data_IF_649017968831
#
_entry.id   IF_649017968831
#
_cell.length_a   1.000
_cell.length_b   1.000
_cell.length_c   1.000
_cell.angle_alpha   90.00
_cell.angle_beta   90.00
_cell.angle_gamma   90.00
#
_symmetry.space_group_name_H-M   'P 1'
#
loop_
_entity.id
_entity.type
_entity.pdbx_description
1 polymer ?
#
# COMPACT_ATOMS: atom_id res chain seq x y z
N UNK A 1 27.70 -4.64 -11.63
CA UNK A 1 26.71 -5.85 -11.70
C UNK A 1 25.63 -4.94 -11.32
N UNK A 2 24.61 -5.23 -12.22
CA UNK A 2 23.08 -5.13 -11.76
C UNK A 2 22.67 -5.53 -10.44
N UNK A 3 22.54 -4.83 -9.70
CA UNK A 3 22.44 -5.52 -8.44
C UNK A 3 20.82 -5.95 -8.69
N UNK A 4 20.60 -6.89 -8.97
CA UNK A 4 19.40 -7.76 -9.60
C UNK A 4 18.03 -7.93 -8.40
N UNK A 5 17.27 -7.39 -8.14
CA UNK A 5 16.41 -6.63 -6.45
C UNK A 5 16.04 -8.57 -6.79
N UNK A 6 16.10 -9.60 -5.64
CA UNK A 6 15.47 -10.45 -5.88
C UNK A 6 13.69 -9.90 -5.38
N UNK A 7 12.92 -10.11 -5.88
CA UNK A 7 11.57 -10.45 -5.26
C UNK A 7 10.69 -11.33 -5.30
N UNK A 8 9.60 -12.06 -4.07
CA UNK A 8 9.02 -13.31 -3.82
C UNK A 8 8.64 -13.71 -4.84
N UNK A 9 7.10 -14.35 -4.97
CA UNK A 9 6.15 -14.58 -5.62
C UNK A 9 5.31 -13.28 -5.58
N UNK A 10 4.14 -13.19 -6.49
CA UNK A 10 3.21 -12.09 -6.28
C UNK A 10 2.36 -12.05 -4.91
N UNK A 11 1.62 -13.00 -4.47
CA UNK A 11 0.80 -13.07 -3.87
C UNK A 11 1.65 -13.45 -2.08
N UNK A 12 3.04 -13.18 -1.86
CA UNK A 12 3.45 -13.49 -0.80
C UNK A 12 4.07 -12.18 -0.80
N UNK A 13 4.40 -11.31 -1.58
CA UNK A 13 4.29 -9.40 -1.39
C UNK A 13 3.58 -8.91 -1.21
N UNK A 14 1.59 -9.36 -2.00
CA UNK A 14 0.97 -8.62 -1.86
C UNK A 14 0.74 -8.75 -0.12
N UNK A 15 0.57 -10.04 0.40
CA UNK A 15 0.08 -10.14 1.59
C UNK A 15 0.64 -9.52 2.85
N UNK A 16 2.27 -9.31 2.64
CA UNK A 16 3.40 -8.69 2.93
C UNK A 16 2.93 -6.93 3.26
N UNK A 17 2.83 -6.75 1.83
CA UNK A 17 2.64 -5.04 1.57
C UNK A 17 1.80 -4.74 1.98
N UNK A 18 0.55 -4.64 1.54
CA UNK A 18 -1.36 -4.69 1.48
C UNK A 18 -1.72 -4.98 2.95
N UNK A 19 -1.68 -3.82 3.85
CA UNK A 19 -2.73 -4.17 4.97
C UNK A 19 -4.24 -3.58 4.82
N UNK A 20 -4.52 -4.92 5.57
CA UNK A 20 -5.49 -4.92 5.97
C UNK A 20 -6.29 -3.56 7.37
N UNK A 21 -6.24 -2.61 7.41
CA UNK A 21 -6.67 -1.49 8.55
C UNK A 21 -8.08 -2.27 9.51
N UNK A 22 -7.75 -2.86 10.24
CA UNK A 22 -8.46 -3.23 11.50
C UNK A 22 -9.24 -2.25 12.25
N UNK A 23 -10.91 -2.60 12.21
CA UNK A 23 -12.15 -1.77 12.71
C UNK A 23 -12.49 -1.05 13.78
N UNK A 24 -11.91 -1.88 14.84
CA UNK A 24 -11.53 -1.85 16.13
C UNK A 24 -10.39 -1.94 16.61
N UNK A 25 -9.44 -1.05 16.60
CA UNK A 25 -7.83 -1.44 16.78
C UNK A 25 -7.83 -1.41 18.83
N UNK A 26 -8.69 -0.94 19.22
CA UNK A 26 -8.44 -0.63 20.58
C UNK A 26 -9.51 -2.31 21.21
N UNK A 27 -10.52 -2.89 20.27
CA UNK A 27 -10.81 -3.80 20.23
C UNK A 27 -12.39 -3.73 20.53
N UNK A 28 -13.39 -4.40 21.41
CA UNK A 28 -14.82 -4.23 21.33
C UNK A 28 -15.17 -3.13 22.38
N UNK A 29 -16.09 -2.44 22.23
CA UNK A 29 -17.01 -1.62 23.61
C UNK A 29 -16.42 -2.15 25.16
N UNK A 30 -16.12 -1.47 25.52
CA UNK A 30 -15.56 -1.86 27.18
C UNK A 30 -14.10 -2.66 27.35
N UNK A 31 -13.61 -2.75 26.39
CA UNK A 31 -12.59 -3.16 25.79
C UNK A 31 -11.54 -2.33 26.66
N UNK A 32 -10.36 -3.09 27.75
CA UNK A 32 -9.75 -2.43 28.94
C UNK A 32 -8.21 -1.97 27.93
N UNK A 33 -8.63 -2.48 26.93
CA UNK A 33 -7.08 -2.15 25.67
C UNK A 33 -7.28 -0.42 25.25
N UNK A 34 -5.98 0.18 25.41
CA UNK A 34 -5.63 1.36 24.81
C UNK A 34 -6.69 2.36 26.17
N UNK A 35 -6.73 2.06 27.02
CA UNK A 35 -7.79 2.62 28.21
C UNK A 35 -7.13 3.95 28.22
N UNK A 36 -6.17 4.35 28.24
CA UNK A 36 -5.34 5.47 28.57
C UNK A 36 -4.28 5.71 27.16
N UNK A 37 -4.38 5.26 26.07
CA UNK A 37 -3.32 5.30 25.26
C UNK A 37 -4.15 5.64 23.66
N UNK A 38 -3.83 6.25 23.08
CA UNK A 38 -3.99 6.80 21.62
C UNK A 38 -3.92 5.93 20.72
N UNK A 39 -5.06 5.01 19.82
CA UNK A 39 -4.75 4.26 18.91
C UNK A 39 -4.14 4.86 18.16
N UNK A 40 -2.95 3.69 18.02
CA UNK A 40 -2.06 3.86 16.82
C UNK A 40 -2.32 3.09 15.61
N UNK A 41 -1.76 3.47 14.94
CA UNK A 41 -2.24 3.10 13.43
C UNK A 41 -1.85 1.36 13.06
N UNK A 42 -0.65 1.47 13.64
CA UNK A 42 0.17 0.03 13.76
C UNK A 42 1.58 0.06 14.73
N UNK A 43 1.53 -1.50 15.32
CA UNK A 43 2.29 -1.79 16.18
C UNK A 43 3.50 -2.36 15.60
N UNK A 44 3.89 -1.87 14.57
CA UNK A 44 5.01 -2.61 13.93
C UNK A 44 5.48 -1.06 13.43
N UNK A 45 6.57 -1.12 12.93
CA UNK A 45 7.16 0.28 12.18
C UNK A 45 6.75 0.20 10.65
N UNK A 46 6.66 0.89 9.92
CA UNK A 46 6.40 0.85 8.49
C UNK A 46 7.45 0.14 7.72
N UNK A 47 7.53 -0.44 6.54
CA UNK A 47 8.59 -0.79 5.98
C UNK A 47 8.00 -0.37 4.45
N UNK A 48 9.37 -0.11 3.57
CA UNK A 48 8.90 0.30 2.03
C UNK A 48 8.23 -0.15 1.75
N UNK A 49 7.60 0.52 0.87
CA UNK A 49 6.36 -0.81 -0.20
C UNK A 49 4.96 -0.98 0.67
N UNK A 50 4.57 -1.11 2.04
CA UNK A 50 3.76 -0.59 3.15
C UNK A 50 2.49 0.01 2.36
N UNK A 51 1.24 -0.40 2.53
CA UNK A 51 0.13 0.63 1.52
C UNK A 51 -1.26 -0.24 2.36
N UNK A 52 -2.32 0.40 2.44
CA UNK A 52 -3.68 0.42 2.25
C UNK A 52 -4.08 -0.27 0.56
N UNK A 53 -4.86 -1.33 0.96
CA UNK A 53 -6.06 -1.43 -0.48
C UNK A 53 -6.70 0.32 -0.35
N UNK A 54 -6.88 0.60 -1.06
CA UNK A 54 -7.24 1.49 -1.93
C UNK A 54 -8.55 1.54 -3.23
N UNK A 55 -9.60 1.46 -3.12
CA UNK A 55 -10.91 1.54 -4.18
C UNK A 55 -10.58 2.40 -5.04
N UNK A 56 -9.52 3.59 -5.37
CA UNK A 56 -9.66 4.65 -6.07
C UNK A 56 -7.99 4.46 -6.99
N UNK A 57 -7.59 3.33 -6.59
CA UNK A 57 -5.93 3.25 -7.25
C UNK A 57 -6.27 2.57 -8.31
N UNK A 58 -5.79 2.66 -9.37
CA UNK A 58 -5.62 1.32 -10.42
C UNK A 58 -4.93 0.22 -9.88
N UNK A 59 -5.84 -1.44 -10.39
CA UNK A 59 -5.28 -2.76 -10.03
C UNK A 59 -4.23 -2.69 -10.59
N UNK A 60 -3.83 -2.47 -11.84
CA UNK A 60 -2.11 -2.83 -12.60
C UNK A 60 -1.94 -1.75 -12.60
N UNK A 61 -0.92 -1.21 -12.01
CA UNK A 61 -0.45 0.31 -11.54
C UNK A 61 0.71 0.21 -12.75
N UNK A 62 1.71 -0.90 -13.22
CA UNK A 62 2.65 -1.11 -14.30
C UNK A 62 2.51 -0.95 -14.97
N UNK A 63 1.05 -1.41 -15.87
CA UNK A 63 -0.03 -1.06 -16.59
C UNK A 63 -0.01 0.03 -17.45
N UNK A 64 -0.32 1.14 -16.17
CA UNK A 64 -0.64 2.63 -16.57
C UNK A 64 0.35 3.69 -15.55
N UNK A 65 1.50 3.45 -15.43
CA UNK A 65 2.76 3.83 -15.64
C UNK A 65 2.71 5.14 -16.83
N UNK A 66 3.07 6.40 -16.63
CA UNK A 66 3.03 6.84 -17.95
C UNK A 66 1.89 7.02 -18.57
N UNK A 67 0.96 6.69 -18.30
CA UNK A 67 -0.27 6.79 -19.15
C UNK A 67 -1.12 7.64 -18.44
N UNK A 68 -1.18 8.93 -18.65
CA UNK A 68 -2.47 10.07 -18.03
C UNK A 68 -3.89 10.01 -18.25
N UNK A 69 -4.54 10.28 -17.46
CA UNK A 69 -6.28 10.60 -17.11
C UNK A 69 -6.50 11.39 -18.22
N UNK A 70 -7.29 11.58 -19.40
CA UNK A 70 -7.64 12.14 -20.73
C UNK A 70 -8.49 12.86 -20.23
N UNK A 71 -9.46 13.23 -18.93
CA UNK A 71 -9.73 13.61 -18.22
C UNK A 71 -10.05 15.16 -17.92
N UNK A 72 -10.22 16.36 -18.94
CA UNK A 72 -10.26 17.73 -17.96
C UNK A 72 -9.98 17.98 -16.51
N UNK A 73 -8.76 18.35 -16.55
CA UNK A 73 -8.94 18.34 -14.89
C UNK A 73 -8.62 17.11 -13.90
N UNK A 74 -8.10 15.94 -14.76
CA UNK A 74 -7.71 15.26 -13.46
C UNK A 74 -6.85 15.32 -12.82
N UNK A 75 -6.21 14.93 -11.78
CA UNK A 75 -5.61 14.69 -10.82
C UNK A 75 -4.41 13.87 -11.61
N UNK A 76 -2.89 14.30 -11.35
CA UNK A 76 -1.75 13.77 -11.80
C UNK A 76 -2.00 12.38 -10.88
N UNK A 77 -1.37 11.43 -12.01
CA UNK A 77 -1.77 9.65 -11.30
C UNK A 77 -0.55 9.19 -10.30
N UNK A 78 0.37 9.81 -9.72
CA UNK A 78 1.11 10.24 -9.03
C UNK A 78 2.11 8.75 -8.89
N UNK A 79 2.92 8.84 -10.23
CA UNK A 79 3.63 7.78 -11.06
C UNK A 79 4.85 8.06 -10.68
N UNK A 80 6.02 7.37 -10.18
CA UNK A 80 7.08 7.44 -9.71
C UNK A 80 8.34 7.35 -11.47
N UNK A 81 8.35 8.59 -11.81
CA UNK A 81 9.35 8.28 -13.36
C UNK A 81 10.38 7.81 -13.42
N UNK A 82 11.01 7.20 -11.86
CA UNK A 82 12.26 6.77 -12.20
C UNK A 82 12.14 5.09 -12.17
N UNK A 83 10.94 4.50 -11.71
CA UNK A 83 9.98 2.63 -11.57
C UNK A 83 8.94 3.05 -12.25
N UNK A 84 9.12 1.82 -12.99
CA UNK A 84 8.28 1.20 -14.09
C UNK A 84 7.63 -0.01 -13.45
N UNK A 85 7.57 -0.02 -12.34
CA UNK A 85 7.30 -1.64 -11.79
C UNK A 85 6.98 -1.57 -10.05
N UNK A 86 5.19 -1.99 -9.64
CA UNK A 86 5.24 -1.82 -8.07
C UNK A 86 4.61 -3.35 -8.25
N UNK A 87 5.90 -3.47 -7.55
CA UNK A 87 5.26 -4.88 -6.25
C UNK A 87 3.63 -4.79 -6.11
N UNK A 88 3.14 -5.64 -6.18
CA UNK A 88 3.49 -7.20 -6.57
C UNK A 88 3.18 -7.67 -7.60
N UNK A 89 3.15 -6.62 -8.48
CA UNK A 89 2.66 -6.63 -10.04
C UNK A 89 4.35 -5.69 -11.01
N UNK A 90 4.01 -7.01 -11.70
CA UNK A 90 5.45 -6.52 -12.75
C UNK A 90 4.29 -6.60 -13.99
#
# INVERSE_FOLDING_TARGET
MTDETYHDFSTVEAMKNFLVPETLPEGPYGSPRGEHEPVQNKSTPWRKGQRYYSAFNYEYKSLHQNIPRQDPGAHPVHDDPDENEQQPYS
#
